data_IF_319516062526
#
_entry.id   IF_319516062526
#
_cell.length_a   1.000
_cell.length_b   1.000
_cell.length_c   1.000
_cell.angle_alpha   90.00
_cell.angle_beta   90.00
_cell.angle_gamma   90.00
#
_symmetry.space_group_name_H-M   'P 1'
#
loop_
_entity.id
_entity.type
_entity.pdbx_description
1 polymer ?
#
# COMPACT_ATOMS: atom_id res chain seq x y z
N UNK A 1 7.24 34.68 30.14
CA UNK A 1 5.59 34.38 29.68
C UNK A 1 4.84 34.48 28.40
N UNK A 2 4.65 35.56 27.96
CA UNK A 2 3.98 35.71 26.39
C UNK A 2 5.23 34.91 25.48
N UNK A 3 6.36 35.14 25.29
CA UNK A 3 7.46 35.06 24.66
C UNK A 3 7.60 33.66 24.41
N UNK A 4 7.78 32.37 25.99
CA UNK A 4 7.35 31.56 25.62
C UNK A 4 5.82 30.69 24.86
N UNK A 5 5.19 31.16 25.03
CA UNK A 5 3.87 30.52 23.97
C UNK A 5 4.27 30.99 22.52
N UNK A 6 4.84 31.39 22.39
CA UNK A 6 4.41 32.10 20.64
C UNK A 6 6.66 31.08 20.31
N UNK A 7 7.49 30.72 20.82
CA UNK A 7 8.20 30.26 20.71
C UNK A 7 8.04 28.61 20.42
N UNK A 8 7.20 28.33 21.70
CA UNK A 8 6.42 26.53 21.98
C UNK A 8 5.78 26.45 20.53
N UNK A 9 4.76 27.48 20.08
CA UNK A 9 4.07 27.23 19.09
C UNK A 9 4.95 27.20 17.90
N UNK A 10 5.47 28.06 17.57
CA UNK A 10 6.83 28.21 16.20
C UNK A 10 7.43 26.85 16.16
N UNK A 11 7.96 26.52 17.12
CA UNK A 11 8.82 24.86 17.59
C UNK A 11 7.81 24.10 17.04
N UNK A 12 6.62 23.88 17.51
CA UNK A 12 5.65 22.84 17.61
C UNK A 12 5.05 22.63 15.78
N UNK A 13 4.81 23.96 15.50
CA UNK A 13 4.29 23.92 13.57
C UNK A 13 5.97 23.41 13.20
N UNK A 14 7.36 23.56 13.32
CA UNK A 14 8.50 23.15 12.76
C UNK A 14 8.58 21.82 12.59
N UNK A 15 8.20 21.30 14.27
CA UNK A 15 7.83 19.89 14.20
C UNK A 15 6.77 19.16 13.56
N UNK A 16 5.36 20.03 13.23
CA UNK A 16 4.84 19.26 12.49
C UNK A 16 4.80 19.07 10.78
N UNK A 17 5.99 19.52 10.21
CA UNK A 17 6.48 20.23 8.81
C UNK A 17 7.14 19.11 8.58
N UNK A 18 7.91 18.70 9.61
CA UNK A 18 8.75 17.48 9.42
C UNK A 18 8.31 16.01 8.69
N UNK A 19 7.08 15.99 9.52
CA UNK A 19 6.30 14.72 9.53
C UNK A 19 6.12 14.75 7.79
N UNK A 20 5.85 15.61 7.39
CA UNK A 20 5.59 15.33 6.16
C UNK A 20 6.83 14.88 4.86
N UNK A 21 8.12 15.30 5.60
CA UNK A 21 9.18 14.84 4.61
C UNK A 21 8.85 13.81 4.17
N UNK A 22 8.89 13.32 2.94
CA UNK A 22 8.85 12.12 2.49
C UNK A 22 10.64 11.52 2.82
N UNK A 23 10.98 10.16 2.90
CA UNK A 23 12.18 9.42 3.74
C UNK A 23 13.06 9.51 2.76
N UNK A 24 12.48 9.41 1.54
CA UNK A 24 13.67 10.05 0.01
C UNK A 24 14.37 11.37 0.32
N UNK A 25 13.71 12.27 0.39
CA UNK A 25 14.45 13.42 0.69
C UNK A 25 15.22 13.62 2.00
N UNK A 26 14.91 12.91 3.46
CA UNK A 26 15.96 12.83 4.26
C UNK A 26 17.43 12.10 4.01
N UNK A 27 16.85 10.67 3.19
CA UNK A 27 17.88 10.18 3.07
C UNK A 27 19.33 10.69 1.44
N UNK A 28 18.91 11.23 0.58
CA UNK A 28 19.64 12.43 -0.46
C UNK A 28 20.36 13.15 0.67
N UNK A 29 19.64 14.16 1.91
CA UNK A 29 20.41 14.80 2.76
C UNK A 29 21.31 14.44 3.57
N UNK A 30 20.97 13.06 3.90
CA UNK A 30 22.23 12.17 4.97
C UNK A 30 23.30 11.73 4.19
N UNK A 31 23.34 12.11 2.68
CA UNK A 31 24.48 11.40 1.40
C UNK A 31 24.47 10.12 1.56
N UNK A 32 23.79 10.11 0.19
CA UNK A 32 23.25 8.66 -1.03
C UNK A 32 24.52 8.14 -1.45
N UNK A 33 25.11 7.76 -1.59
CA UNK A 33 26.33 7.14 -1.91
C UNK A 33 26.10 5.91 -3.43
N UNK A 34 27.21 5.83 -3.86
CA UNK A 34 27.56 4.57 -5.16
C UNK A 34 27.28 2.94 -4.09
N UNK A 35 27.85 3.45 -2.99
CA UNK A 35 27.33 1.27 -2.37
C UNK A 35 26.21 1.88 -2.04
N UNK A 36 25.32 2.63 -1.63
CA UNK A 36 23.77 2.51 -1.23
C UNK A 36 23.40 2.15 -2.63
N UNK A 37 23.60 2.88 -3.89
CA UNK A 37 23.25 2.31 -5.20
C UNK A 37 22.55 1.18 -5.72
N UNK A 38 24.53 0.71 -5.23
CA UNK A 38 24.48 -0.74 -5.96
C UNK A 38 23.73 -1.67 -5.00
N UNK A 39 23.49 -1.79 -3.36
CA UNK A 39 23.14 -2.41 -2.79
C UNK A 39 20.96 -2.27 -3.10
N UNK A 40 20.93 -0.87 -3.06
CA UNK A 40 19.25 -1.16 -3.23
C UNK A 40 19.17 -1.34 -5.22
N UNK A 41 19.96 -0.97 -5.93
CA UNK A 41 19.57 -1.69 -7.17
C UNK A 41 19.85 -3.69 -6.93
N UNK A 42 20.64 -4.64 -6.73
CA UNK A 42 20.30 -5.63 -6.38
C UNK A 42 18.79 -5.90 -5.19
N UNK A 43 18.85 -4.90 -3.99
CA UNK A 43 17.27 -5.41 -3.76
C UNK A 43 16.23 -4.96 -4.05
N UNK A 44 16.43 -4.35 -4.88
CA UNK A 44 15.10 -3.90 -5.95
C UNK A 44 14.81 -4.77 -7.12
N UNK A 45 15.85 -5.36 -7.68
CA UNK A 45 15.93 -6.46 -8.69
C UNK A 45 15.15 -7.49 -7.89
N UNK A 46 15.47 -8.36 -6.88
CA UNK A 46 14.91 -9.19 -6.12
C UNK A 46 13.76 -8.94 -5.81
N UNK A 47 13.66 -8.11 -5.12
CA UNK A 47 12.05 -7.40 -5.12
C UNK A 47 10.92 -7.55 -6.30
N UNK A 48 11.39 -6.61 -7.46
CA UNK A 48 10.96 -6.89 -8.35
C UNK A 48 10.32 -7.92 -9.35
N UNK A 49 11.63 -9.41 -9.31
CA UNK A 49 10.94 -10.53 -9.63
C UNK A 49 9.94 -11.35 -9.11
N UNK A 50 10.02 -11.07 -7.88
CA UNK A 50 8.89 -11.17 -6.93
C UNK A 50 7.39 -10.80 -7.25
N UNK A 51 7.64 -9.61 -7.12
CA UNK A 51 6.66 -8.73 -7.23
C UNK A 51 5.36 -8.48 -8.16
N UNK A 52 6.02 -9.22 -9.76
CA UNK A 52 5.71 -8.65 -11.10
C UNK A 52 4.61 -9.96 -11.39
N UNK A 53 4.97 -11.24 -10.69
CA UNK A 53 4.45 -12.52 -10.25
C UNK A 53 2.62 -12.36 -9.77
N UNK A 54 2.98 -11.57 -8.49
CA UNK A 54 2.40 -11.86 -7.16
C UNK A 54 0.82 -10.77 -7.58
N UNK A 55 1.55 -9.49 -8.35
CA UNK A 55 0.64 -8.44 -9.06
C UNK A 55 0.07 -8.87 -9.96
N UNK A 56 0.63 -9.91 -10.75
CA UNK A 56 -0.36 -10.82 -11.90
C UNK A 56 -1.59 -11.15 -11.55
N UNK A 57 -1.00 -12.40 -10.27
CA UNK A 57 -1.68 -13.46 -9.41
C UNK A 57 -3.03 -12.33 -8.99
N UNK A 58 -3.06 -11.66 -8.23
CA UNK A 58 -3.65 -10.73 -7.30
C UNK A 58 -4.48 -10.40 -8.14
N UNK A 59 -4.33 -9.80 -9.75
CA UNK A 59 -5.45 -8.87 -10.16
C UNK A 59 -6.33 -9.88 -11.24
N UNK A 60 -5.62 -11.67 -11.24
CA UNK A 60 -6.34 -12.29 -11.99
C UNK A 60 -7.66 -12.94 -10.73
N UNK A 61 -6.76 -13.42 -9.80
CA UNK A 61 -8.06 -13.31 -8.16
C UNK A 61 -8.97 -12.19 -8.06
N UNK A 62 -8.78 -11.26 -8.68
CA UNK A 62 -9.57 -10.22 -8.07
C UNK A 62 -10.53 -9.59 -9.27
N UNK A 63 -10.83 -10.91 -10.62
CA UNK A 63 -11.53 -10.49 -11.37
C UNK A 63 -11.10 -9.46 -12.63
N UNK A 64 -9.69 -9.16 -12.59
CA UNK A 64 -9.04 -8.35 -13.40
C UNK A 64 -8.14 -8.20 -14.37
N UNK A 65 -7.55 -7.97 -15.74
CA UNK A 65 -6.79 -8.16 -16.16
C UNK A 65 -5.43 -7.90 -15.67
N UNK A 66 -4.22 -9.29 -15.90
CA UNK A 66 -2.84 -8.73 -15.19
C UNK A 66 -2.33 -7.79 -15.43
N UNK A 67 -2.74 -6.75 -17.02
CA UNK A 67 -2.17 -5.82 -17.15
C UNK A 67 -2.39 -4.65 -16.05
N UNK A 68 -3.87 -4.45 -15.60
CA UNK A 68 -4.31 -3.33 -14.41
C UNK A 68 -3.31 -3.63 -13.53
N UNK A 69 -3.23 -5.29 -13.07
CA UNK A 69 -2.45 -5.40 -11.40
C UNK A 69 -1.04 -4.99 -11.89
N UNK A 70 0.12 -4.97 -13.05
CA UNK A 70 1.23 -4.40 -13.10
C UNK A 70 1.09 -2.78 -13.26
N UNK A 71 0.61 -2.40 -14.15
CA UNK A 71 0.44 -1.32 -13.72
C UNK A 71 -0.17 -0.48 -12.49
N UNK A 72 -0.97 -1.06 -11.62
CA UNK A 72 -0.91 -0.20 -10.40
C UNK A 72 -0.44 -0.93 -9.65
N UNK A 73 1.04 -1.78 -9.47
CA UNK A 73 1.88 -2.14 -8.66
C UNK A 73 3.20 -1.20 -9.27
N UNK A 74 3.46 -0.98 -10.44
CA UNK A 74 4.68 0.00 -10.77
C UNK A 74 4.02 1.72 -10.59
N UNK A 75 3.05 1.97 -11.15
CA UNK A 75 2.52 3.06 -10.40
C UNK A 75 2.16 3.68 -8.81
N UNK A 76 1.58 3.06 -8.21
CA UNK A 76 1.77 2.50 -6.44
C UNK A 76 2.64 2.55 -6.12
N UNK A 77 4.07 1.51 -6.28
CA UNK A 77 5.09 1.70 -5.91
C UNK A 77 5.68 2.21 -6.00
N UNK A 78 6.02 2.98 -7.34
CA UNK A 78 6.96 4.50 -7.08
C UNK A 78 6.20 5.26 -6.57
N UNK A 79 5.01 5.37 -6.20
CA UNK A 79 4.37 6.94 -5.41
C UNK A 79 4.72 6.35 -4.10
N UNK A 80 4.39 5.24 -3.56
CA UNK A 80 4.46 5.10 -2.11
C UNK A 80 5.97 5.21 -2.10
N UNK A 81 7.15 4.73 -2.63
CA UNK A 81 8.50 4.92 -3.05
C UNK A 81 8.79 6.18 -2.46
N UNK A 82 8.33 7.26 -3.55
CA UNK A 82 8.37 8.54 -3.64
C UNK A 82 7.98 9.28 -2.78
N UNK A 83 7.11 9.17 -1.71
CA UNK A 83 6.36 9.75 -1.07
C UNK A 83 6.27 9.56 0.51
N UNK A 84 6.52 7.85 0.70
CA UNK A 84 6.61 6.91 1.85
C UNK A 84 7.40 7.56 2.78
N UNK A 85 7.03 7.10 4.56
CA UNK A 85 8.25 7.49 5.21
C UNK A 85 8.93 6.34 5.76
N UNK A 86 8.71 5.53 4.72
CA UNK A 86 9.97 4.32 5.41
C UNK A 86 10.93 4.66 4.17
N UNK A 87 12.26 3.69 4.89
CA UNK A 87 13.30 3.52 3.85
C UNK A 87 13.42 2.26 3.07
N UNK A 88 12.93 1.22 3.80
CA UNK A 88 12.41 0.12 2.89
C UNK A 88 10.90 -0.26 2.63
N UNK A 89 10.06 0.59 2.78
CA UNK A 89 9.08 0.12 2.13
C UNK A 89 8.87 0.02 0.60
N UNK A 90 7.93 -1.02 0.41
CA UNK A 90 7.62 -0.96 -0.93
C UNK A 90 5.73 -1.45 -1.29
N UNK A 91 5.28 -0.59 -2.29
CA UNK A 91 3.86 -0.41 -2.05
C UNK A 91 3.85 -1.36 -3.13
N UNK A 92 2.48 -1.89 -3.42
CA UNK A 92 1.78 -2.46 -4.40
C UNK A 92 0.37 -2.98 -4.21
N UNK A 93 0.00 -4.11 -5.40
CA UNK A 93 -1.41 -4.67 -4.48
C UNK A 93 -1.24 -5.71 -3.63
N UNK A 94 -2.10 -5.69 -2.63
CA UNK A 94 -2.13 -6.46 -1.24
C UNK A 94 -3.06 -7.70 -1.61
N UNK A 95 -2.91 -8.65 -1.01
CA UNK A 95 -3.93 -10.02 -1.16
C UNK A 95 -5.23 -9.64 -0.04
N UNK A 96 -5.11 -8.92 0.28
CA UNK A 96 -6.36 -7.97 1.72
C UNK A 96 -7.24 -7.58 0.40
N UNK A 97 -6.99 -7.13 -0.60
CA UNK A 97 -7.90 -6.15 -1.38
C UNK A 97 -8.36 -7.12 -2.47
N UNK A 98 -8.14 -8.46 -2.71
CA UNK A 98 -8.68 -9.63 -3.64
C UNK A 98 -10.10 -9.15 -4.01
N UNK A 99 -10.50 -10.00 -2.24
CA UNK A 99 -12.11 -10.29 -2.40
C UNK A 99 -13.16 -8.52 -2.34
N UNK A 100 -12.22 -7.51 -1.55
CA UNK A 100 -12.75 -6.15 -1.90
C UNK A 100 -13.00 -5.35 -3.30
N UNK A 101 -11.90 -6.33 -4.22
CA UNK A 101 -11.86 -5.67 -5.74
C UNK A 101 -12.89 -6.63 -6.40
N UNK A 102 -13.16 -8.01 -6.10
CA UNK A 102 -13.54 -8.54 -6.86
C UNK A 102 -15.37 -8.37 -6.49
N UNK A 103 -15.39 -8.21 -5.16
CA UNK A 103 -16.98 -8.09 -4.71
C UNK A 103 -17.59 -6.13 -5.37
N UNK A 104 -16.51 -5.23 -5.24
CA UNK A 104 -16.84 -4.18 -5.62
C UNK A 104 -16.86 -3.99 -7.15
N UNK A 105 -16.36 -4.99 -8.10
CA UNK A 105 -16.33 -4.74 -9.24
C UNK A 105 -17.41 -5.62 -9.88
N UNK A 106 -17.96 -6.95 -9.20
CA UNK A 106 -19.52 -7.53 -9.45
C UNK A 106 -20.42 -6.98 -8.76
N UNK A 107 -20.44 -6.29 -7.85
CA UNK A 107 -21.54 -5.36 -7.71
C UNK A 107 -21.82 -4.09 -8.20
N UNK A 108 -21.11 -3.36 -8.48
CA UNK A 108 -20.77 -1.78 -9.06
C UNK A 108 -19.79 -1.57 -10.52
N UNK A 109 -19.49 -2.71 -11.01
CA UNK A 109 -18.47 -2.68 -11.82
C UNK A 109 -17.11 -1.77 -11.90
N UNK A 110 -16.23 -1.27 -12.80
CA UNK A 110 -15.00 -1.37 -12.93
C UNK A 110 -15.28 0.12 -12.84
N UNK A 111 -15.91 1.01 -13.26
CA UNK A 111 -16.16 2.33 -13.31
C UNK A 111 -16.34 2.49 -11.79
N UNK A 112 -17.58 2.04 -10.70
CA UNK A 112 -17.81 1.68 -9.30
C UNK A 112 -16.56 1.68 -8.38
N UNK A 113 -15.29 0.71 -9.30
CA UNK A 113 -14.35 0.19 -8.30
C UNK A 113 -13.06 1.60 -8.43
N UNK A 114 -12.97 2.27 -9.66
CA UNK A 114 -12.46 3.97 -9.69
C UNK A 114 -12.87 4.73 -8.81
N UNK A 115 -14.27 4.99 -8.63
CA UNK A 115 -14.83 6.31 -7.79
C UNK A 115 -14.46 5.62 -6.47
N UNK A 116 -14.87 4.43 -6.20
CA UNK A 116 -14.52 3.97 -4.66
C UNK A 116 -13.11 4.39 -4.26
N UNK A 117 -11.99 3.84 -5.21
CA UNK A 117 -10.73 3.89 -4.78
C UNK A 117 -10.00 5.90 -5.02
N UNK A 118 -10.81 6.47 -5.91
CA UNK A 118 -10.68 7.86 -6.04
C UNK A 118 -10.93 8.35 -4.26
N UNK A 119 -12.53 7.88 -3.89
CA UNK A 119 -12.70 8.43 -2.69
C UNK A 119 -11.82 7.99 -1.47
N UNK A 120 -11.78 6.57 -1.59
CA UNK A 120 -10.49 6.07 -0.56
C UNK A 120 -9.42 7.32 -0.34
N UNK A 121 -8.40 7.65 -1.81
CA UNK A 121 -7.28 8.07 -1.68
C UNK A 121 -8.31 9.54 -1.29
N UNK A 122 -9.05 10.55 -0.73
CA UNK A 122 -9.53 11.44 -0.54
C UNK A 122 -9.65 11.50 1.19
N UNK A 123 -10.05 10.38 1.73
CA UNK A 123 -10.61 9.97 3.25
C UNK A 123 -9.38 9.39 3.68
N UNK A 124 -8.09 9.02 2.88
CA UNK A 124 -6.78 8.14 3.69
C UNK A 124 -6.08 9.57 3.54
N UNK A 125 -6.12 10.94 2.46
CA UNK A 125 -5.45 12.07 2.11
C UNK A 125 -6.17 12.50 3.62
N UNK A 126 -7.56 12.67 4.10
CA UNK A 126 -8.26 13.64 5.15
C UNK A 126 -7.24 13.32 6.65
N UNK A 127 -7.64 11.54 6.66
CA UNK A 127 -6.98 10.92 8.01
C UNK A 127 -5.80 10.99 7.62
N UNK A 128 -4.57 11.51 6.93
CA UNK A 128 -3.04 11.56 6.98
C UNK A 128 -2.91 13.33 7.30
N UNK A 129 -3.42 14.44 6.91
CA UNK A 129 -4.13 15.63 7.61
C UNK A 129 -4.38 15.90 9.01
N UNK A 130 -5.19 14.28 9.34
CA UNK A 130 -5.71 14.84 10.85
C UNK A 130 -4.91 14.19 11.37
N UNK A 131 -3.85 13.39 11.82
CA UNK A 131 -2.86 12.92 12.34
C UNK A 131 -3.41 11.63 12.65
N UNK A 132 -4.19 10.88 11.79
CA UNK A 132 -5.47 9.47 12.59
C UNK A 132 -4.33 8.24 12.41
N UNK A 133 -3.33 7.92 11.60
CA UNK A 133 -2.00 7.38 11.39
C UNK A 133 -1.51 6.81 12.55
N UNK A 134 -1.57 8.19 13.50
CA UNK A 134 -0.87 7.26 14.65
C UNK A 134 -1.86 6.45 15.86
N UNK A 135 -2.86 6.46 15.52
CA UNK A 135 -3.95 5.50 16.31
C UNK A 135 -3.66 4.00 15.97
N UNK A 136 -2.95 4.03 14.50
CA UNK A 136 -2.57 2.81 14.46
C UNK A 136 -1.78 1.72 15.27
N UNK A 137 -0.91 2.55 16.00
CA UNK A 137 -0.21 2.18 17.00
C UNK A 137 -1.13 0.77 18.21
N UNK A 138 -2.30 1.59 18.29
CA UNK A 138 -3.45 1.14 19.20
C UNK A 138 -3.93 -0.15 18.94
N UNK A 139 -4.09 -0.39 17.57
CA UNK A 139 -4.40 -1.84 16.91
C UNK A 139 -3.52 -2.86 17.65
N UNK A 140 -4.30 -3.83 18.69
CA UNK A 140 -3.95 -5.08 19.23
C UNK A 140 -3.62 -6.36 18.56
N UNK A 141 -2.30 -6.64 18.54
CA UNK A 141 -1.23 -8.16 18.21
C UNK A 141 -2.43 -9.15 17.71
N UNK A 142 -3.54 -9.45 18.55
CA UNK A 142 -4.01 -10.46 18.00
C UNK A 142 -5.53 -10.18 16.67
N UNK A 143 -5.47 -9.03 16.58
CA UNK A 143 -6.52 -8.47 15.75
C UNK A 143 -5.34 -8.41 14.59
N UNK A 144 -3.85 -8.22 14.24
CA UNK A 144 -3.18 -8.15 13.17
C UNK A 144 -2.92 -9.52 12.85
N UNK A 145 -2.84 -10.41 13.79
CA UNK A 145 -2.71 -12.01 13.33
C UNK A 145 -4.19 -12.50 13.01
N UNK A 146 -5.03 -11.90 13.33
CA UNK A 146 -6.59 -12.82 12.97
C UNK A 146 -6.76 -12.07 12.03
N UNK A 147 -6.77 -11.13 11.14
CA UNK A 147 -6.93 -10.28 9.91
C UNK A 147 -5.63 -10.78 8.88
N UNK A 148 -4.85 -11.48 9.07
CA UNK A 148 -3.28 -11.48 8.31
C UNK A 148 -4.24 -13.39 8.05
N UNK A 149 -4.17 -13.72 9.08
CA UNK A 149 -4.92 -15.34 9.38
C UNK A 149 -6.35 -15.31 8.27
N UNK A 150 -7.05 -15.00 8.32
CA UNK A 150 -8.58 -14.38 7.79
C UNK A 150 -7.56 -13.83 5.95
N UNK A 151 -7.00 -13.25 5.54
CA UNK A 151 -6.76 -12.76 3.95
C UNK A 151 -5.87 -14.22 3.97
N UNK A 152 -5.17 -14.84 4.61
CA UNK A 152 -4.18 -16.05 3.82
C UNK A 152 -5.45 -17.23 4.14
N UNK A 153 -6.39 -17.71 4.48
CA UNK A 153 -7.64 -18.86 4.07
C UNK A 153 -7.88 -18.06 3.03
N UNK A 154 -8.66 -16.95 3.04
CA UNK A 154 -9.16 -16.38 1.46
C UNK A 154 -8.37 -16.42 0.15
N UNK A 155 -7.13 -16.20 0.61
CA UNK A 155 -6.20 -16.37 -0.58
C UNK A 155 -6.31 -17.95 -0.76
N UNK A 156 -6.13 -19.17 0.05
CA UNK A 156 -6.23 -20.11 0.20
C UNK A 156 -7.39 -20.68 -0.44
N UNK A 157 -8.58 -20.32 -0.25
CA UNK A 157 -9.74 -21.00 -0.90
C UNK A 157 -10.25 -20.39 -2.41
N UNK A 158 -9.59 -18.65 -2.97
CA UNK A 158 -9.72 -18.68 -4.07
C UNK A 158 -8.47 -19.42 -5.05
N UNK A 159 -7.33 -19.80 -4.50
CA UNK A 159 -6.27 -20.45 -5.19
C UNK A 159 -7.03 -21.89 -5.61
N UNK A 160 -7.83 -22.51 -4.53
CA UNK A 160 -8.19 -24.25 -4.82
C UNK A 160 -9.60 -23.95 -5.60
N UNK A 161 -10.37 -22.91 -5.60
CA UNK A 161 -11.65 -22.98 -6.49
C UNK A 161 -10.79 -22.29 -8.12
N UNK A 162 -9.50 -21.83 -7.96
CA UNK A 162 -9.35 -21.19 -9.37
C UNK A 162 -8.91 -23.02 -10.46
N UNK A 163 -8.50 -23.85 -9.57
CA UNK A 163 -8.05 -25.16 -9.94
C UNK A 163 -8.71 -26.21 -9.79
N UNK A 164 -10.21 -26.09 -9.27
CA UNK A 164 -11.04 -27.14 -9.76
C UNK A 164 -11.70 -26.99 -11.25
N UNK A 165 -11.62 -27.98 -11.92
CA UNK A 165 -11.81 -28.26 -13.54
C UNK A 165 -13.44 -28.63 -13.82
N UNK A 166 -13.92 -28.62 -12.53
CA UNK A 166 -15.59 -29.34 -13.09
C UNK A 166 -16.73 -27.62 -12.71
N UNK A 167 -16.29 -26.86 -11.99
CA UNK A 167 -16.87 -25.94 -12.46
C UNK A 167 -17.13 -24.59 -13.62
N UNK A 168 -15.80 -25.20 -14.07
CA UNK A 168 -15.85 -23.98 -15.37
C UNK A 168 -16.56 -24.52 -16.64
N UNK A 169 -17.62 -25.36 -16.36
CA UNK A 169 -18.38 -26.19 -17.17
C UNK A 169 -20.08 -25.63 -16.73
N UNK A 170 -20.37 -24.23 -15.59
CA UNK A 170 -21.72 -24.43 -15.27
C UNK A 170 -22.10 -22.85 -15.40
N UNK A 171 -21.07 -21.80 -16.09
CA UNK A 171 -21.54 -20.19 -16.99
C UNK A 171 -21.42 -20.74 -18.22
#
# INVERSE_FOLDING_TARGET
MSVDVVERGAAQAARFGEFFIPKLATVFKEGYGLSHLRADAIAALTVAIVALPLSMAIAIAAGVSPAQGLYTGIVGGFLVSALGGSRFQIGGPAGAFIVLVSTVVATHGVEGLILATFLSGLMLAAMGLLRLGTFIKFIPFPVTVGFTAGIAVIIGVIAESSQNPTLSHVE
#
